data_IF_729509035049
#
_entry.id   IF_729509035049
#
_cell.length_a   1.000
_cell.length_b   1.000
_cell.length_c   1.000
_cell.angle_alpha   90.00
_cell.angle_beta   90.00
_cell.angle_gamma   90.00
#
_symmetry.space_group_name_H-M   'P 1'
#
loop_
_entity.id
_entity.type
_entity.pdbx_description
1 polymer ?
#
# COMPACT_ATOMS: atom_id res chain seq x y z
N UNK A 1 16.57 18.22 -10.82
CA UNK A 1 16.01 17.50 -12.26
C UNK A 1 15.84 15.95 -11.13
N UNK A 2 14.48 16.01 -10.75
CA UNK A 2 13.62 14.76 -10.01
C UNK A 2 13.44 13.28 -11.36
N UNK A 3 14.51 12.30 -11.42
CA UNK A 3 15.08 11.33 -12.46
C UNK A 3 13.65 10.88 -11.96
N UNK A 4 13.03 10.92 -13.63
CA UNK A 4 11.44 9.53 -13.78
C UNK A 4 11.86 8.49 -13.51
N UNK A 5 12.76 7.72 -13.31
CA UNK A 5 12.92 6.41 -13.10
C UNK A 5 13.13 6.24 -10.96
N UNK A 6 12.67 7.39 -10.48
CA UNK A 6 12.54 7.30 -8.99
C UNK A 6 11.02 7.71 -8.67
N UNK A 7 10.46 7.83 -9.53
CA UNK A 7 9.00 8.30 -9.46
C UNK A 7 8.11 6.54 -9.64
N UNK A 8 8.38 5.81 -8.90
CA UNK A 8 7.50 4.49 -8.51
C UNK A 8 5.96 5.11 -8.43
N UNK A 9 5.48 4.42 -9.48
CA UNK A 9 3.57 4.59 -9.29
C UNK A 9 3.24 4.23 -8.27
N UNK A 10 2.05 4.60 -7.32
CA UNK A 10 1.09 4.46 -6.26
C UNK A 10 0.06 3.95 -7.63
N UNK A 11 -0.29 2.75 -6.33
CA UNK A 11 -2.04 2.62 -6.81
C UNK A 11 -3.11 2.44 -5.79
N UNK A 12 -4.19 3.79 -5.44
CA UNK A 12 -5.05 3.83 -4.65
C UNK A 12 -6.31 3.53 -5.22
N UNK A 13 -7.00 2.78 -4.19
CA UNK A 13 -8.52 1.90 -4.52
C UNK A 13 -9.51 3.06 -3.35
N UNK A 14 -10.69 3.69 -3.89
CA UNK A 14 -11.42 4.59 -3.39
C UNK A 14 -12.81 3.63 -3.19
N UNK A 15 -12.94 3.29 -1.87
CA UNK A 15 -14.04 2.85 -1.77
C UNK A 15 -15.02 3.62 -0.56
N UNK A 16 -16.21 3.18 -0.26
CA UNK A 16 -17.59 3.54 1.11
C UNK A 16 -17.87 1.93 0.93
N UNK A 17 -17.95 1.54 2.12
CA UNK A 17 -18.42 0.06 2.61
C UNK A 17 -19.87 0.36 3.09
N UNK A 18 -20.69 -0.85 2.82
CA UNK A 18 -21.67 -1.10 3.45
C UNK A 18 -21.46 -2.18 4.78
N UNK A 19 -21.09 -1.23 6.08
CA UNK A 19 -21.16 -2.20 7.10
C UNK A 19 -22.63 -3.29 7.56
N UNK A 20 -22.47 -4.17 8.39
CA UNK A 20 -23.42 -4.95 8.51
C UNK A 20 -24.00 -3.99 9.95
N UNK A 21 -23.39 -3.31 11.12
CA UNK A 21 -23.59 -2.79 12.51
C UNK A 21 -23.45 -0.95 11.73
N UNK A 22 -24.57 -1.06 12.07
CA UNK A 22 -24.39 0.60 11.40
C UNK A 22 -23.97 1.75 12.53
N UNK A 23 -23.66 1.27 13.81
CA UNK A 23 -23.07 1.97 14.46
C UNK A 23 -21.52 2.21 13.72
N UNK A 24 -21.49 1.29 13.07
CA UNK A 24 -20.17 0.89 12.65
C UNK A 24 -19.28 2.32 11.72
N UNK A 25 -18.48 3.02 12.27
CA UNK A 25 -18.32 4.10 11.11
C UNK A 25 -16.16 4.52 11.03
N UNK A 26 -16.20 5.29 10.32
CA UNK A 26 -14.59 5.96 10.29
C UNK A 26 -14.03 5.02 8.95
N UNK A 27 -12.73 5.99 8.30
CA UNK A 27 -12.18 5.42 7.29
C UNK A 27 -11.14 4.31 7.93
N UNK A 28 -10.30 3.76 6.96
CA UNK A 28 -9.58 2.52 7.26
C UNK A 28 -8.56 2.19 5.69
N UNK A 29 -7.53 1.98 6.01
CA UNK A 29 -6.58 1.89 4.58
C UNK A 29 -6.05 0.20 4.95
N UNK A 30 -6.47 -0.27 3.54
CA UNK A 30 -6.00 -1.87 3.94
C UNK A 30 -5.04 -2.14 2.80
N UNK A 31 -3.92 -2.64 3.17
CA UNK A 31 -2.70 -3.22 2.70
C UNK A 31 -2.78 -4.44 2.68
N UNK A 32 -2.04 -5.39 1.16
CA UNK A 32 -1.72 -6.90 1.11
C UNK A 32 -1.67 -7.32 2.28
N UNK A 33 -2.24 -8.56 2.30
CA UNK A 33 -1.63 -9.55 3.49
C UNK A 33 -1.16 -10.35 2.59
N UNK A 34 0.31 -11.20 3.82
CA UNK A 34 1.22 -12.19 3.52
C UNK A 34 0.22 -13.16 2.60
N UNK A 35 -0.34 -13.54 2.91
CA UNK A 35 -1.32 -14.86 2.21
C UNK A 35 -1.73 -13.79 0.97
N UNK A 36 -2.25 -12.98 0.85
CA UNK A 36 -2.45 -12.53 -0.70
C UNK A 36 -1.36 -12.46 -1.12
N UNK A 37 0.04 -12.12 -0.81
CA UNK A 37 1.02 -11.69 -1.31
C UNK A 37 1.64 -13.39 -2.23
N UNK A 38 1.14 -14.24 -1.37
CA UNK A 38 1.62 -15.41 -1.69
C UNK A 38 1.02 -15.90 -2.97
N UNK A 39 -0.52 -15.43 -3.23
CA UNK A 39 -1.42 -15.46 -3.87
C UNK A 39 -0.91 -14.81 -5.34
N UNK A 40 -0.78 -13.47 -5.43
CA UNK A 40 -0.22 -12.77 -5.90
C UNK A 40 1.15 -13.19 -7.12
N UNK A 41 2.18 -13.42 -5.91
CA UNK A 41 3.43 -14.09 -6.78
C UNK A 41 2.85 -15.53 -7.81
N UNK A 42 2.11 -16.68 -7.36
CA UNK A 42 1.17 -17.56 -7.98
C UNK A 42 0.84 -16.92 -8.68
N UNK A 43 0.12 -15.90 -9.17
CA UNK A 43 -0.75 -15.59 -10.20
C UNK A 43 -0.19 -15.11 -11.30
N UNK A 44 0.98 -14.32 -10.86
CA UNK A 44 1.79 -13.35 -11.14
C UNK A 44 2.80 -14.63 -12.32
N UNK A 45 3.17 -15.48 -11.68
CA UNK A 45 4.21 -16.19 -12.09
C UNK A 45 3.56 -17.47 -13.08
N UNK A 46 2.54 -17.76 -13.41
CA UNK A 46 1.32 -18.61 -13.90
C UNK A 46 1.98 -19.04 -15.50
N UNK A 47 2.51 -17.59 -15.82
CA UNK A 47 2.98 -17.56 -17.20
C UNK A 47 4.56 -18.02 -17.51
N UNK A 48 4.69 -18.41 -18.59
CA UNK A 48 5.87 -18.88 -18.61
C UNK A 48 6.96 -17.30 -19.13
N UNK A 49 6.46 -16.27 -19.43
CA UNK A 49 6.92 -14.99 -19.66
C UNK A 49 7.21 -14.21 -18.54
N UNK A 50 6.77 -14.45 -17.41
CA UNK A 50 6.70 -13.29 -16.21
C UNK A 50 7.96 -12.40 -15.96
N UNK A 51 8.92 -13.37 -16.49
CA UNK A 51 10.13 -12.25 -16.05
C UNK A 51 10.33 -11.24 -16.76
N UNK A 52 10.06 -11.45 -18.35
CA UNK A 52 10.01 -10.14 -19.12
C UNK A 52 9.26 -9.28 -18.69
N UNK A 53 8.06 -9.56 -17.99
CA UNK A 53 7.48 -8.03 -17.52
C UNK A 53 8.24 -7.43 -16.62
N UNK A 54 8.85 -8.42 -15.74
CA UNK A 54 9.32 -7.24 -14.75
C UNK A 54 11.09 -6.72 -15.05
N UNK A 55 11.12 -6.97 -16.45
CA UNK A 55 12.58 -5.96 -17.00
C UNK A 55 13.76 -7.07 -16.69
N UNK A 56 13.73 -8.24 -15.91
CA UNK A 56 14.64 -9.28 -15.61
C UNK A 56 15.64 -9.52 -16.89
N UNK A 57 16.75 -9.36 -16.63
CA UNK A 57 17.65 -10.15 -18.31
C UNK A 57 17.85 -11.61 -17.44
N UNK A 58 17.71 -12.52 -18.57
CA UNK A 58 17.39 -13.69 -18.79
C UNK A 58 18.83 -14.55 -17.87
N UNK A 59 18.26 -14.82 -16.69
CA UNK A 59 18.49 -15.42 -15.41
C UNK A 59 18.51 -16.96 -15.37
N UNK A 60 19.49 -17.55 -14.18
CA UNK A 60 18.29 -18.76 -13.73
C UNK A 60 16.84 -18.65 -13.27
N UNK A 61 15.84 -18.93 -13.57
CA UNK A 61 14.76 -18.91 -13.12
C UNK A 61 14.63 -18.90 -11.29
N UNK A 62 15.38 -19.80 -10.49
CA UNK A 62 15.53 -19.72 -8.97
C UNK A 62 15.75 -18.44 -8.52
N UNK A 63 16.96 -17.85 -9.48
CA UNK A 63 17.30 -15.95 -9.27
C UNK A 63 16.35 -15.19 -9.79
N UNK A 64 15.26 -15.62 -10.27
CA UNK A 64 14.34 -14.42 -10.91
C UNK A 64 13.44 -14.50 -9.84
N UNK A 65 13.04 -15.78 -9.19
CA UNK A 65 11.77 -16.13 -8.08
C UNK A 65 11.87 -14.94 -6.88
N UNK A 66 13.57 -15.31 -6.27
CA UNK A 66 14.31 -14.62 -5.54
C UNK A 66 14.24 -13.42 -5.22
N UNK A 67 14.66 -12.09 -6.77
CA UNK A 67 14.08 -10.83 -7.20
C UNK A 67 12.93 -10.92 -6.89
N UNK A 68 11.72 -11.63 -7.24
CA UNK A 68 10.26 -11.16 -7.23
C UNK A 68 10.01 -11.43 -5.94
N UNK A 69 10.53 -11.91 -4.74
CA UNK A 69 9.80 -12.41 -3.67
C UNK A 69 10.46 -10.89 -3.13
N UNK A 70 11.66 -10.75 -2.99
CA UNK A 70 12.26 -9.49 -2.34
C UNK A 70 11.83 -8.28 -3.39
N UNK A 71 11.43 -8.04 -4.21
CA UNK A 71 10.12 -6.87 -4.98
C UNK A 71 9.27 -6.82 -4.66
N UNK A 72 8.82 -8.24 -4.01
CA UNK A 72 7.08 -7.74 -3.34
C UNK A 72 7.68 -7.56 -1.81
N UNK A 73 8.77 -7.82 -1.47
CA UNK A 73 8.41 -7.32 -0.03
C UNK A 73 8.93 -6.07 0.17
N UNK A 74 9.49 -5.41 -0.88
CA UNK A 74 9.98 -4.09 -0.48
C UNK A 74 8.29 -3.12 -0.97
N UNK A 75 7.73 -3.63 -2.00
CA UNK A 75 6.45 -2.99 -2.33
C UNK A 75 5.29 -3.21 -1.19
N UNK A 76 5.47 -4.39 -0.54
CA UNK A 76 4.62 -4.55 0.86
C UNK A 76 4.94 -3.47 2.06
N UNK A 77 6.65 -2.97 2.06
CA UNK A 77 6.93 -2.44 3.19
C UNK A 77 6.56 -0.64 2.81
N UNK A 78 6.35 -0.40 1.11
CA UNK A 78 5.94 1.11 1.11
C UNK A 78 4.75 1.11 1.08
N UNK A 79 3.86 -0.09 0.69
CA UNK A 79 1.94 0.38 0.74
C UNK A 79 2.05 0.29 2.29
N UNK A 80 2.56 -0.20 2.95
CA UNK A 80 2.36 -0.05 4.57
C UNK A 80 2.51 1.64 4.87
N UNK A 81 3.94 1.82 4.65
CA UNK A 81 4.36 3.26 5.12
C UNK A 81 3.52 4.24 4.03
N UNK A 82 2.89 3.70 3.07
CA UNK A 82 1.78 4.89 2.22
C UNK A 82 0.66 4.77 3.34
N UNK A 83 0.25 3.52 3.27
CA UNK A 83 -0.82 3.68 4.45
C UNK A 83 -1.24 4.27 5.62
N UNK A 84 -0.03 4.21 6.67
CA UNK A 84 0.58 5.26 7.33
C UNK A 84 0.41 6.56 7.57
N UNK A 85 0.86 6.97 6.34
CA UNK A 85 0.73 8.58 5.30
C UNK A 85 -0.31 9.15 5.28
N UNK A 86 -1.11 8.13 4.73
CA UNK A 86 -2.65 8.64 4.40
C UNK A 86 -3.57 8.79 6.07
N UNK A 87 -3.22 7.34 6.59
CA UNK A 87 -4.18 7.56 8.21
C UNK A 87 -3.52 9.15 8.82
N UNK A 88 -2.32 9.39 8.93
CA UNK A 88 -1.66 10.38 9.43
C UNK A 88 -2.21 12.01 9.28
N UNK A 89 -2.58 12.05 8.02
CA UNK A 89 -3.24 13.25 7.46
C UNK A 89 -5.05 13.07 7.50
N UNK A 90 -5.66 12.01 6.92
CA UNK A 90 -6.74 11.81 7.44
C UNK A 90 -7.19 12.66 8.90
N UNK A 91 -6.77 12.06 10.06
CA UNK A 91 -6.63 12.25 11.05
C UNK A 91 -6.02 13.63 11.30
N UNK A 92 -5.30 14.04 11.11
CA UNK A 92 -4.83 15.59 11.31
C UNK A 92 -6.04 16.44 10.52
N UNK A 93 -6.52 16.13 9.68
CA UNK A 93 -8.16 16.52 8.78
C UNK A 93 -9.31 16.38 10.20
N UNK A 94 -9.06 15.40 11.24
CA UNK A 94 -10.32 15.48 11.84
C UNK A 94 -10.91 14.40 10.99
N UNK A 95 -10.70 13.32 9.99
CA UNK A 95 -11.97 12.82 9.42
C UNK A 95 -11.46 11.76 10.46
N UNK A 96 -12.93 10.80 10.74
CA UNK A 96 -12.96 9.63 11.77
C UNK A 96 -12.53 8.28 11.14
N UNK A 97 -11.68 8.12 11.89
CA UNK A 97 -10.78 6.51 11.77
C UNK A 97 -11.41 5.52 12.32
N UNK A 98 -11.59 4.51 11.84
CA UNK A 98 -11.71 3.27 12.21
C UNK A 98 -10.90 2.63 13.53
N UNK A 99 -10.95 1.93 14.35
CA UNK A 99 -10.25 1.62 15.33
C UNK A 99 -9.16 1.03 15.52
N UNK A 100 -9.49 -0.13 14.37
CA UNK A 100 -8.30 -0.64 13.89
C UNK A 100 -7.62 0.19 12.39
N UNK A 101 -7.59 0.79 12.16
CA UNK A 101 -7.27 2.21 10.65
C UNK A 101 -6.55 1.33 9.36
N UNK A 102 -5.64 0.88 10.20
CA UNK A 102 -4.57 -0.26 9.27
C UNK A 102 -4.80 -1.18 9.44
N UNK A 103 -5.18 -2.21 8.00
CA UNK A 103 -5.62 -3.59 7.75
C UNK A 103 -5.22 -3.91 7.09
N UNK A 104 -4.71 -5.12 6.71
CA UNK A 104 -4.12 -6.40 6.04
C UNK A 104 -5.26 -7.42 4.89
N UNK A 105 -5.62 -7.78 3.93
CA UNK A 105 -6.25 -8.33 3.15
C UNK A 105 -5.93 -8.60 1.80
N UNK A 106 -6.27 -9.78 1.30
CA UNK A 106 -6.04 -10.31 0.00
C UNK A 106 -7.07 -9.98 -0.86
N UNK A 107 -6.65 -8.87 -0.81
CA UNK A 107 -7.92 -8.17 -1.94
C UNK A 107 -7.38 -8.14 -3.32
N UNK A 108 -8.12 -8.33 -4.08
CA UNK A 108 -7.73 -8.49 -6.04
C UNK A 108 -7.25 -7.37 -6.26
N UNK A 109 -7.24 -6.26 -5.98
CA UNK A 109 -6.84 -5.19 -6.69
C UNK A 109 -5.63 -4.82 -6.40
N UNK A 110 -4.95 -4.83 -5.19
CA UNK A 110 -3.60 -4.74 -4.35
C UNK A 110 -2.76 -5.87 -4.63
N UNK A 111 -3.03 -7.05 -5.62
CA UNK A 111 -1.92 -7.79 -6.09
C UNK A 111 -0.74 -7.53 -6.90
N UNK A 112 -0.87 -6.55 -7.39
CA UNK A 112 0.64 -6.26 -8.03
C UNK A 112 1.78 -6.20 -7.48
N UNK A 113 2.43 -6.85 -8.07
CA UNK A 113 3.91 -6.95 -7.35
C UNK A 113 5.01 -6.14 -7.07
N UNK A 114 5.00 -5.37 -8.15
CA UNK A 114 5.84 -4.20 -8.16
C UNK A 114 5.34 -2.75 -7.50
N UNK A 115 3.97 -2.49 -7.40
CA UNK A 115 3.22 -1.34 -7.95
C UNK A 115 2.63 -1.21 -6.16
N UNK A 116 3.23 -0.23 -5.01
CA UNK A 116 2.89 -0.15 -3.81
C UNK A 116 1.25 0.23 -3.83
N UNK A 117 0.53 -0.18 -3.34
CA UNK A 117 -1.47 -0.07 -3.26
C UNK A 117 -1.94 -0.38 -2.31
N UNK A 118 -2.62 0.63 -2.27
CA UNK A 118 -3.73 0.22 -0.94
C UNK A 118 -5.48 0.82 -1.23
N UNK A 119 -6.04 -0.10 -0.59
CA UNK A 119 -7.52 0.30 -0.78
C UNK A 119 -7.89 1.41 0.82
N UNK A 120 -8.46 2.73 -0.10
CA UNK A 120 -8.98 3.63 1.31
C UNK A 120 -10.38 3.51 1.41
N UNK A 121 -10.90 2.86 2.35
CA UNK A 121 -12.61 2.60 2.90
C UNK A 121 -12.93 4.13 3.23
N UNK A 122 -13.44 5.04 2.52
CA UNK A 122 -13.60 6.20 3.08
C UNK A 122 -14.17 6.58 4.19
N UNK A 123 -15.22 5.54 4.85
CA UNK A 123 -15.99 5.60 5.54
C UNK A 123 -16.71 4.59 5.33
N UNK A 124 -18.34 4.26 5.92
CA UNK A 124 -19.49 3.76 5.75
C UNK A 124 -20.61 3.83 5.18
N UNK A 125 -21.61 3.77 4.37
CA UNK A 125 -22.60 4.83 3.65
C UNK A 125 -23.89 3.76 4.89
N UNK A 126 -23.76 2.71 5.42
CA UNK A 126 -24.59 2.80 6.49
C UNK A 126 -24.88 3.04 7.89
N UNK A 127 -23.65 4.21 7.87
CA UNK A 127 -23.68 4.81 8.91
C UNK A 127 -23.99 6.25 8.43
N UNK A 128 -24.60 6.70 9.28
CA UNK A 128 -25.24 7.96 8.85
C UNK A 128 -24.67 9.38 8.95
N UNK A 129 -23.96 9.53 9.71
CA UNK A 129 -22.72 10.46 10.29
C UNK A 129 -21.41 10.59 8.51
N UNK A 130 -21.50 8.98 8.46
CA UNK A 130 -20.34 8.68 7.09
C UNK A 130 -21.07 8.86 6.08
N UNK A 131 -22.00 8.38 5.65
CA UNK A 131 -23.27 9.06 4.50
C UNK A 131 -23.21 10.21 4.34
N UNK A 132 -23.64 11.54 5.72
CA UNK A 132 -23.34 12.48 5.50
C UNK A 132 -22.21 13.09 4.98
N UNK A 133 -21.26 12.63 5.75
CA UNK A 133 -19.91 13.42 5.07
C UNK A 133 -19.30 12.67 3.63
N UNK A 134 -19.81 11.65 3.03
CA UNK A 134 -19.61 11.16 1.92
C UNK A 134 -20.36 11.93 0.56
N UNK A 135 -21.74 12.04 1.35
CA UNK A 135 -22.70 13.14 0.04
C UNK A 135 -22.15 14.22 0.12
N UNK A 136 -21.83 15.21 1.46
CA UNK A 136 -21.72 16.57 1.45
C UNK A 136 -20.43 16.99 0.84
N UNK A 137 -20.50 17.90 -0.53
CA UNK A 137 -19.40 18.18 -1.28
C UNK A 137 -18.62 18.83 -0.59
N UNK A 138 -18.79 19.96 0.32
CA UNK A 138 -17.10 20.34 1.75
C UNK A 138 -16.85 19.16 2.24
N UNK A 139 -17.55 18.70 2.75
CA UNK A 139 -16.73 17.35 3.21
C UNK A 139 -15.80 16.54 2.68
N UNK A 140 -16.61 15.87 1.32
CA UNK A 140 -16.01 15.14 0.70
C UNK A 140 -14.34 16.07 0.36
N UNK A 141 -14.74 17.16 -0.31
CA UNK A 141 -13.12 18.56 -0.35
C UNK A 141 -11.94 18.01 0.70
N UNK A 142 -12.60 18.28 1.75
CA UNK A 142 -11.99 18.12 2.62
C UNK A 142 -11.28 17.18 2.87
N UNK A 143 -11.90 15.82 2.63
CA UNK A 143 -11.62 14.50 2.86
C UNK A 143 -10.68 14.29 1.49
N UNK A 144 -10.76 14.50 0.73
CA UNK A 144 -9.97 13.98 -0.60
C UNK A 144 -8.77 15.10 -0.58
N UNK A 145 -8.98 16.60 0.03
CA UNK A 145 -7.70 17.51 0.25
C UNK A 145 -6.42 16.64 1.16
N UNK A 146 -6.80 16.31 2.31
CA UNK A 146 -6.30 14.65 3.12
C UNK A 146 -5.68 14.11 2.41
N UNK A 147 -6.25 13.71 1.44
CA UNK A 147 -5.90 12.38 0.75
C UNK A 147 -4.77 12.84 -0.26
N UNK A 148 -4.63 13.90 -0.43
CA UNK A 148 -3.73 14.57 -1.63
C UNK A 148 -2.80 15.12 -0.96
N UNK A 149 -2.57 15.54 0.11
CA UNK A 149 -1.71 15.69 0.86
C UNK A 149 -0.70 14.45 1.71
N UNK A 150 -1.61 13.30 1.80
CA UNK A 150 -1.27 12.51 2.11
C UNK A 150 -0.30 12.20 0.80
N UNK A 151 -0.45 11.58 -0.41
CA UNK A 151 0.05 11.45 -1.31
C UNK A 151 1.54 11.87 -1.62
N UNK A 152 1.18 13.25 -1.43
CA UNK A 152 2.08 14.34 -1.78
C UNK A 152 3.50 14.24 -0.77
N UNK A 153 2.88 13.84 0.34
CA UNK A 153 3.68 13.81 1.74
C UNK A 153 4.59 12.69 1.70
N UNK A 154 3.94 11.32 0.85
CA UNK A 154 4.91 10.21 0.41
C UNK A 154 5.82 10.25 -0.28
N UNK A 155 5.59 11.03 -1.60
CA UNK A 155 6.52 11.12 -2.47
C UNK A 155 7.61 11.91 -2.27
N UNK A 156 7.37 12.66 -1.21
CA UNK A 156 8.36 13.50 -0.51
C UNK A 156 9.49 13.07 0.72
N UNK A 157 8.99 12.22 0.97
CA UNK A 157 9.68 10.83 2.14
C UNK A 157 10.70 10.29 1.41
N UNK A 158 12.20 10.29 1.70
CA UNK A 158 12.85 9.44 1.17
C UNK A 158 12.57 8.06 1.86
N UNK A 159 12.50 6.95 0.90
CA UNK A 159 12.22 5.93 0.80
C UNK A 159 13.47 5.17 1.70
N UNK A 160 12.90 4.92 2.65
CA UNK A 160 13.56 4.41 4.05
C UNK A 160 14.37 3.34 4.09
N UNK A 161 16.38 3.41 3.77
CA UNK A 161 17.05 2.29 3.06
C UNK A 161 16.47 1.20 3.27
N UNK A 162 16.62 0.05 2.13
CA UNK A 162 16.56 -1.31 2.25
C UNK A 162 17.59 -1.39 2.98
N UNK A 163 17.46 -2.06 4.85
CA UNK A 163 18.29 -2.26 5.67
C UNK A 163 19.20 -3.70 4.82
N UNK A 164 20.13 -3.86 3.96
CA UNK A 164 21.20 -4.64 3.64
C UNK A 164 21.44 -4.74 5.08
N UNK A 165 21.42 -6.55 5.32
CA UNK A 165 22.16 -6.96 6.30
C UNK A 165 23.39 -6.72 6.23
N UNK A 166 24.35 -6.00 7.14
CA UNK A 166 25.71 -5.69 7.24
C UNK A 166 26.01 -7.20 8.07
N UNK A 167 27.41 -7.30 6.98
CA UNK A 167 27.47 -9.00 7.47
C UNK A 167 28.71 -8.09 8.45
N UNK A 168 29.01 -8.93 9.80
CA UNK A 168 29.70 -8.23 10.78
C UNK A 168 30.84 -9.15 10.72
N UNK A 169 31.83 -8.47 9.56
CA UNK A 169 32.87 -9.51 10.15
C UNK A 169 33.48 -9.66 11.35
N UNK A 170 33.31 -10.67 11.85
CA UNK A 170 33.95 -11.77 12.67
C UNK A 170 35.61 -12.20 12.34
N UNK A 171 36.27 -10.88 12.73
CA UNK A 171 37.83 -11.15 12.69
C UNK A 171 38.16 -11.81 14.24
N UNK A 172 38.29 -12.93 13.87
CA UNK A 172 38.87 -13.70 15.33
C UNK A 172 39.91 -13.64 15.09
N UNK A 173 40.71 -13.14 16.36
CA UNK A 173 42.50 -13.12 16.38
C UNK A 173 42.59 -14.29 17.11
N UNK A 174 43.96 -14.71 16.92
CA UNK A 174 44.22 -15.84 17.82
C UNK A 174 45.05 -15.17 18.97
#
# INVERSE_FOLDING_TARGET
TLSLHDALPIFISLHADAGVDPALRGASVYTLSEQGAGRAVREFTRGDDWHRDLHLPGRDPSVDRILLDMTQRATQNRSAQFARVLLTHLEAAEHPLLRRSHRDAGLAVLLAPDVPAVLLEMGFITNPEDERVLTSERSRRALMRAVAEGIDRYFREPSAPVMTASTASASGSL
#
